data_IF_982297359484
#
_entry.id   IF_982297359484
#
_cell.length_a   1.000
_cell.length_b   1.000
_cell.length_c   1.000
_cell.angle_alpha   90.00
_cell.angle_beta   90.00
_cell.angle_gamma   90.00
#
_symmetry.space_group_name_H-M   'P 1'
#
loop_
_entity.id
_entity.type
_entity.pdbx_description
1 polymer ?
#
# COMPACT_ATOMS: atom_id res chain seq x y z
N UNK A 1 -25.95 -33.48 -22.34
CA UNK A 1 -25.37 -32.65 -21.34
C UNK A 1 -24.69 -32.19 -19.99
N UNK A 2 -23.83 -33.38 -19.64
CA UNK A 2 -23.11 -33.60 -19.03
C UNK A 2 -21.91 -33.64 -18.72
N UNK A 3 -21.20 -33.68 -20.34
CA UNK A 3 -19.89 -33.11 -20.64
C UNK A 3 -19.32 -31.12 -20.48
N UNK A 4 -20.40 -30.83 -21.03
CA UNK A 4 -19.96 -29.27 -20.69
C UNK A 4 -20.05 -28.84 -19.52
N UNK A 5 -21.27 -29.77 -18.47
CA UNK A 5 -21.20 -29.14 -17.38
C UNK A 5 -19.97 -29.48 -16.22
N UNK A 6 -19.66 -30.49 -16.64
CA UNK A 6 -18.48 -31.34 -15.90
C UNK A 6 -16.90 -30.99 -16.33
N UNK A 7 -16.51 -30.24 -17.99
CA UNK A 7 -15.59 -29.34 -18.80
C UNK A 7 -15.68 -27.91 -17.54
N UNK A 8 -16.79 -27.57 -16.98
CA UNK A 8 -17.04 -25.93 -16.79
C UNK A 8 -16.54 -26.21 -15.06
N UNK A 9 -17.07 -26.86 -14.51
CA UNK A 9 -16.32 -27.66 -13.17
C UNK A 9 -14.80 -27.42 -13.09
N UNK A 10 -14.55 -28.78 -14.16
CA UNK A 10 -13.05 -28.31 -14.07
C UNK A 10 -12.16 -27.46 -14.11
N UNK A 11 -12.48 -26.54 -15.08
CA UNK A 11 -12.39 -25.08 -15.84
C UNK A 11 -12.02 -24.31 -14.52
N UNK A 12 -12.89 -24.49 -13.73
CA UNK A 12 -13.32 -23.44 -12.47
C UNK A 12 -12.09 -23.64 -11.67
N UNK A 13 -12.28 -25.17 -10.89
CA UNK A 13 -11.00 -25.86 -10.30
C UNK A 13 -9.88 -25.26 -10.49
N UNK A 14 -8.96 -25.46 -12.52
CA UNK A 14 -7.97 -25.42 -12.12
C UNK A 14 -7.53 -23.32 -11.94
N UNK A 15 -8.58 -23.34 -12.66
CA UNK A 15 -8.51 -21.23 -12.72
C UNK A 15 -8.24 -20.83 -11.55
N UNK A 16 -9.29 -21.30 -10.34
CA UNK A 16 -8.91 -21.18 -8.56
C UNK A 16 -7.66 -21.42 -8.53
N UNK A 17 -7.23 -22.71 -8.77
CA UNK A 17 -5.85 -23.20 -8.44
C UNK A 17 -4.92 -22.70 -9.04
N UNK A 18 -4.91 -22.05 -10.44
CA UNK A 18 -3.45 -21.24 -10.47
C UNK A 18 -3.61 -20.18 -9.96
N UNK A 19 -5.22 -19.46 -9.46
CA UNK A 19 -5.13 -18.03 -8.86
C UNK A 19 -4.46 -18.23 -7.68
N UNK A 20 -4.58 -19.57 -6.94
CA UNK A 20 -3.91 -19.62 -5.95
C UNK A 20 -2.64 -19.85 -5.64
N UNK A 21 -2.16 -20.61 -6.47
CA UNK A 21 -1.18 -20.89 -6.44
C UNK A 21 0.54 -19.43 -6.77
N UNK A 22 -0.61 -18.86 -7.78
CA UNK A 22 -0.15 -17.19 -7.87
C UNK A 22 0.07 -16.88 -6.84
N UNK A 23 -0.58 -16.40 -6.33
CA UNK A 23 -1.09 -15.68 -4.89
C UNK A 23 0.20 -16.07 -3.65
N UNK A 24 0.34 -17.40 -3.63
CA UNK A 24 1.04 -17.85 -2.44
C UNK A 24 2.63 -17.58 -3.32
N UNK A 25 2.69 -17.78 -4.60
CA UNK A 25 4.04 -17.40 -4.73
C UNK A 25 4.80 -16.13 -4.56
N UNK A 26 3.62 -15.57 -4.90
CA UNK A 26 3.62 -13.83 -4.38
C UNK A 26 3.99 -12.82 -3.03
N UNK A 27 2.99 -14.02 -2.55
CA UNK A 27 3.43 -13.70 -0.81
C UNK A 27 4.53 -14.18 -0.68
N UNK A 28 4.88 -15.87 -0.61
CA UNK A 28 6.48 -15.97 -0.20
C UNK A 28 7.46 -15.48 -0.67
N UNK A 29 7.52 -14.64 -2.08
CA UNK A 29 8.10 -13.68 -2.23
C UNK A 29 8.46 -12.22 -1.43
N UNK A 30 7.84 -12.31 -0.64
CA UNK A 30 7.60 -11.04 0.57
C UNK A 30 8.70 -11.48 1.68
N UNK A 31 9.18 -12.30 1.76
CA UNK A 31 9.55 -13.01 3.07
C UNK A 31 8.82 -13.02 4.21
N UNK A 32 7.84 -12.20 4.12
CA UNK A 32 6.57 -12.17 5.86
C UNK A 32 6.34 -12.73 6.05
N UNK A 33 6.39 -13.84 6.22
CA UNK A 33 5.94 -15.21 7.27
C UNK A 33 7.18 -15.47 8.37
N UNK A 34 6.53 -16.57 9.41
CA UNK A 34 7.15 -17.29 9.64
C UNK A 34 7.02 -19.03 9.44
N UNK A 35 7.49 -19.49 10.36
CA UNK A 35 7.60 -20.73 10.13
C UNK A 35 5.88 -21.47 10.52
N UNK A 36 5.36 -20.47 11.52
CA UNK A 36 3.67 -21.10 11.83
C UNK A 36 2.78 -20.52 11.29
N UNK A 37 3.16 -18.92 10.65
CA UNK A 37 2.53 -17.81 10.36
C UNK A 37 2.44 -17.52 9.27
N UNK A 38 1.34 -17.00 8.50
CA UNK A 38 1.60 -16.56 7.21
C UNK A 38 1.79 -15.31 7.19
N UNK A 39 1.78 -14.00 6.04
CA UNK A 39 1.57 -13.00 5.61
C UNK A 39 0.62 -12.02 6.51
N UNK A 40 -0.73 -12.58 6.50
CA UNK A 40 -2.13 -12.57 6.37
C UNK A 40 -2.32 -12.55 8.45
N UNK A 41 -1.72 -13.31 8.82
CA UNK A 41 -1.91 -13.61 10.07
C UNK A 41 -0.98 -12.68 10.80
N UNK A 42 0.33 -12.11 10.23
CA UNK A 42 1.19 -11.43 10.61
C UNK A 42 0.67 -10.08 10.69
N UNK A 43 -0.18 -9.87 9.58
CA UNK A 43 -0.70 -8.73 9.48
C UNK A 43 -2.13 -8.35 10.55
N UNK A 44 -2.68 -9.77 10.81
CA UNK A 44 -3.86 -9.70 11.75
C UNK A 44 -3.26 -9.25 13.34
N UNK A 45 -2.26 -9.92 13.83
CA UNK A 45 -1.23 -9.92 15.27
C UNK A 45 -0.55 -8.09 15.22
N UNK A 46 -0.03 -7.44 13.87
CA UNK A 46 0.56 -6.22 14.11
C UNK A 46 -0.61 -5.03 14.51
N UNK A 47 -2.06 -5.33 14.12
CA UNK A 47 -3.49 -4.72 14.68
C UNK A 47 -3.48 -5.01 16.11
N UNK A 48 -3.50 -5.90 16.74
CA UNK A 48 -3.56 -6.10 18.20
C UNK A 48 -2.44 -5.83 18.89
N UNK A 49 -1.12 -5.78 18.55
CA UNK A 49 -0.07 -5.05 19.10
C UNK A 49 -0.42 -3.92 19.98
N UNK A 50 -0.33 -4.05 20.88
CA UNK A 50 -0.08 -2.44 21.57
C UNK A 50 0.84 -1.34 21.03
N UNK A 51 0.46 -0.03 20.87
CA UNK A 51 1.28 0.88 20.28
C UNK A 51 3.10 0.57 21.19
N UNK A 52 4.53 0.71 20.47
CA UNK A 52 5.52 0.93 21.35
C UNK A 52 5.64 1.65 22.02
N UNK A 53 5.35 2.51 22.46
CA UNK A 53 5.18 3.75 23.37
C UNK A 53 4.43 3.47 25.35
N UNK A 54 3.45 2.26 25.15
CA UNK A 54 2.27 1.57 26.25
C UNK A 54 2.92 0.31 26.23
N UNK A 55 4.08 0.25 25.47
CA UNK A 55 4.29 -1.41 25.94
C UNK A 55 4.16 -1.95 26.86
N UNK A 56 5.40 -1.88 28.27
CA UNK A 56 5.51 -2.86 29.31
C UNK A 56 4.31 -3.57 30.12
N UNK A 57 3.08 -2.92 30.37
CA UNK A 57 2.23 -3.35 30.86
C UNK A 57 0.97 -4.08 29.98
N UNK A 58 0.63 -3.97 29.09
CA UNK A 58 -0.15 -4.09 27.87
C UNK A 58 0.48 -5.63 26.69
N UNK A 59 1.27 -5.78 26.82
CA UNK A 59 1.81 -6.70 25.56
C UNK A 59 1.80 -7.84 26.58
N UNK A 60 2.20 -8.17 27.73
CA UNK A 60 1.35 -9.95 28.24
C UNK A 60 0.43 -10.59 28.54
N UNK A 61 -0.70 -9.65 28.12
CA UNK A 61 -1.64 -10.05 27.91
C UNK A 61 -1.96 -10.45 26.36
N UNK A 62 -1.51 -9.35 25.49
CA UNK A 62 -1.33 -9.34 23.98
C UNK A 62 -1.25 -10.56 23.70
N UNK A 63 0.15 -11.11 23.86
CA UNK A 63 0.94 -12.36 23.86
C UNK A 63 0.42 -13.58 24.19
N UNK A 64 -0.37 -13.62 25.56
CA UNK A 64 -0.64 -14.84 25.47
C UNK A 64 -1.91 -15.49 25.43
N UNK A 65 -2.50 -13.91 24.73
CA UNK A 65 -4.00 -14.26 23.40
C UNK A 65 -3.89 -14.40 22.22
N UNK A 66 -2.48 -14.16 21.46
CA UNK A 66 -1.92 -14.34 20.14
C UNK A 66 -1.43 -15.78 19.85
N UNK A 67 -0.53 -16.26 21.48
CA UNK A 67 0.02 -17.74 20.96
C UNK A 67 -0.79 -18.31 21.72
N UNK A 68 -2.29 -18.19 22.17
CA UNK A 68 -3.47 -18.84 22.12
C UNK A 68 -4.36 -19.55 20.78
N UNK A 69 -4.45 -18.13 20.27
CA UNK A 69 -5.43 -18.03 19.05
C UNK A 69 -4.64 -18.60 18.14
N UNK A 70 -3.19 -18.33 18.06
CA UNK A 70 -2.42 -19.06 16.46
C UNK A 70 -1.79 -20.36 16.96
N UNK A 71 -2.38 -20.56 18.38
CA UNK A 71 -0.89 -21.83 18.83
C UNK A 71 0.55 -22.35 18.62
N UNK A 72 1.04 -20.49 18.70
CA UNK A 72 2.28 -20.67 18.50
C UNK A 72 3.37 -20.40 19.79
N UNK A 73 4.70 -20.77 20.14
CA UNK A 73 5.70 -20.44 21.46
C UNK A 73 6.10 -19.39 21.55
N UNK A 74 6.29 -19.03 22.78
CA UNK A 74 7.10 -17.70 22.94
C UNK A 74 8.17 -17.09 22.14
N UNK A 75 8.61 -18.32 21.16
CA UNK A 75 9.77 -17.78 20.59
C UNK A 75 9.55 -17.37 19.16
N UNK A 76 8.63 -18.56 18.75
CA UNK A 76 7.55 -17.81 17.51
C UNK A 76 7.30 -16.76 17.68
N UNK A 77 6.46 -16.05 18.52
CA UNK A 77 5.97 -14.77 18.43
C UNK A 77 6.86 -13.65 18.43
N UNK A 78 7.94 -14.03 19.24
CA UNK A 78 8.93 -12.90 19.44
C UNK A 78 9.77 -13.07 17.76
N UNK A 79 10.10 -13.98 17.22
CA UNK A 79 10.76 -14.10 15.31
C UNK A 79 9.60 -13.74 14.86
N UNK A 80 7.71 -13.21 15.15
CA UNK A 80 7.12 -12.96 14.28
C UNK A 80 6.91 -10.89 14.60
N UNK A 81 7.21 -11.06 15.71
CA UNK A 81 7.23 -9.17 15.84
C UNK A 81 8.48 -8.87 15.23
N UNK A 82 9.80 -9.50 15.53
CA UNK A 82 10.73 -8.57 14.79
C UNK A 82 10.32 -8.29 13.51
N UNK A 83 9.38 -9.48 12.49
CA UNK A 83 9.19 -9.03 11.21
C UNK A 83 8.52 -8.11 11.20
N UNK A 84 7.41 -7.98 11.67
CA UNK A 84 6.63 -6.69 12.68
C UNK A 84 7.11 -5.65 12.46
N UNK A 85 7.78 -5.83 13.15
CA UNK A 85 8.75 -4.26 13.67
C UNK A 85 9.51 -3.56 12.71
N UNK A 86 10.41 -4.48 11.34
CA UNK A 86 10.76 -4.25 10.43
C UNK A 86 10.34 -4.14 9.67
N UNK A 87 9.05 -4.50 8.97
CA UNK A 87 7.77 -4.45 8.19
C UNK A 87 6.93 -2.93 8.06
N UNK A 88 6.70 -2.02 6.66
CA UNK A 88 6.61 -0.78 6.98
C UNK A 88 5.25 -0.86 7.14
N UNK A 89 4.06 -1.03 6.98
CA UNK A 89 2.92 -1.59 6.53
C UNK A 89 1.95 -1.83 8.54
N UNK A 90 3.08 -3.14 8.49
CA UNK A 90 2.93 -3.62 9.96
C UNK A 90 3.62 -2.93 11.19
N UNK A 91 3.95 -2.34 11.04
CA UNK A 91 5.14 -1.30 12.16
C UNK A 91 4.05 0.12 12.24
N UNK A 92 3.45 0.56 10.89
CA UNK A 92 2.82 1.55 11.10
C UNK A 92 1.51 0.76 11.78
N UNK A 93 0.52 0.12 11.43
CA UNK A 93 -0.35 -0.41 12.23
C UNK A 93 -0.44 -0.50 13.97
N UNK A 94 0.66 -0.51 14.11
CA UNK A 94 0.67 -0.44 15.90
C UNK A 94 1.45 1.09 16.24
N UNK A 95 1.34 2.53 15.27
CA UNK A 95 1.72 3.39 15.45
C UNK A 95 2.69 3.77 15.28
N UNK A 96 3.89 3.06 14.46
CA UNK A 96 5.03 3.42 14.69
C UNK A 96 5.78 3.86 12.99
N UNK A 97 5.13 4.67 12.23
CA UNK A 97 5.71 4.89 10.86
C UNK A 97 7.64 4.44 10.43
N UNK A 98 7.83 3.95 9.54
CA UNK A 98 9.34 3.62 8.80
C UNK A 98 9.35 4.37 8.01
N UNK A 99 9.89 5.60 7.46
CA UNK A 99 9.47 6.42 6.45
C UNK A 99 10.44 5.82 5.35
N UNK A 100 9.34 5.91 3.79
CA UNK A 100 10.48 4.98 2.91
C UNK A 100 10.88 6.23 1.85
N UNK A 101 12.32 6.72 1.51
CA UNK A 101 12.75 7.39 1.10
C UNK A 101 12.71 9.26 1.18
N UNK A 102 13.16 10.26 1.06
CA UNK A 102 12.61 11.50 0.99
C UNK A 102 11.83 11.88 0.08
N UNK A 103 10.47 11.73 0.68
CA UNK A 103 9.24 12.49 -0.29
C UNK A 103 9.44 14.23 0.75
N UNK A 104 9.52 14.66 -0.28
CA UNK A 104 9.70 16.35 0.78
C UNK A 104 8.17 16.79 0.46
N UNK A 105 7.42 18.03 1.51
CA UNK A 105 6.26 18.54 2.20
C UNK A 105 6.05 19.10 0.81
N UNK A 106 6.86 20.03 0.32
CA UNK A 106 6.84 21.02 -1.27
C UNK A 106 6.23 19.64 -2.45
N UNK A 107 7.16 18.71 -2.48
CA UNK A 107 6.55 17.81 -3.76
C UNK A 107 5.00 17.49 -3.44
N UNK A 108 4.79 17.39 -2.33
CA UNK A 108 3.39 16.47 -2.17
C UNK A 108 2.52 17.81 -2.26
N UNK A 109 2.69 18.89 -1.41
CA UNK A 109 1.85 20.55 -1.89
C UNK A 109 1.79 20.64 -3.12
N UNK A 110 2.59 20.23 -3.68
CA UNK A 110 2.59 20.77 -5.12
C UNK A 110 1.59 19.75 -5.82
N UNK A 111 1.72 18.49 -5.95
CA UNK A 111 0.90 17.68 -6.37
C UNK A 111 -0.36 17.51 -6.29
N UNK A 112 -0.76 17.89 -4.86
CA UNK A 112 -2.01 18.08 -4.25
C UNK A 112 -2.78 19.41 -4.65
N UNK A 113 -2.09 20.40 -4.87
CA UNK A 113 -2.50 21.90 -5.48
C UNK A 113 -2.69 21.34 -7.27
N UNK A 114 -2.18 20.89 -8.02
CA UNK A 114 -2.29 20.17 -9.33
C UNK A 114 -3.58 19.58 -9.43
N UNK A 115 -3.60 18.88 -8.70
CA UNK A 115 -5.00 17.47 -8.19
C UNK A 115 -6.22 18.62 -8.20
N UNK A 116 -5.91 19.56 -7.23
CA UNK A 116 -7.61 20.61 -7.60
C UNK A 116 -7.50 21.35 -8.03
N UNK A 117 -6.46 21.84 -8.42
CA UNK A 117 -6.71 22.46 -10.34
C UNK A 117 -5.83 24.42 -10.05
N UNK A 118 -5.59 24.41 -8.87
CA UNK A 118 -4.75 25.55 -8.19
C UNK A 118 -3.47 25.87 -9.25
N UNK A 119 -2.91 24.75 -9.40
CA UNK A 119 -1.90 24.87 -10.23
C UNK A 119 -1.60 23.99 -11.21
N UNK A 120 -0.64 24.45 -12.63
CA UNK A 120 -0.45 23.64 -14.05
C UNK A 120 0.45 22.62 -13.17
N UNK A 121 0.38 21.34 -13.66
CA UNK A 121 1.41 20.24 -13.28
C UNK A 121 2.96 20.32 -14.41
N UNK A 122 2.68 20.38 -15.80
CA UNK A 122 3.91 20.43 -16.35
C UNK A 122 4.72 21.78 -15.86
N UNK A 123 4.21 23.16 -15.30
CA UNK A 123 4.68 23.83 -14.39
C UNK A 123 5.59 22.92 -13.35
N UNK A 124 4.50 23.18 -12.41
CA UNK A 124 5.26 22.52 -11.15
C UNK A 124 6.44 21.36 -11.00
N UNK A 125 6.22 20.57 -12.10
CA UNK A 125 6.70 19.01 -12.01
C UNK A 125 8.39 18.81 -12.22
N UNK A 126 8.91 20.58 -12.69
CA UNK A 126 9.91 21.23 -13.18
C UNK A 126 10.78 21.49 -12.14
N UNK A 127 10.43 21.52 -11.00
CA UNK A 127 10.97 21.63 -9.58
C UNK A 127 11.56 20.24 -8.81
N UNK A 128 10.26 19.24 -9.11
CA UNK A 128 10.00 17.89 -7.97
C UNK A 128 10.91 17.23 -8.69
N UNK A 129 12.64 16.79 -7.96
CA UNK A 129 13.17 15.70 -8.44
C UNK A 129 12.53 14.51 -8.74
N UNK A 130 14.10 14.01 -10.07
CA UNK A 130 13.10 12.38 -10.70
C UNK A 130 12.76 11.24 -10.06
N UNK A 131 13.44 11.15 -8.71
CA UNK A 131 13.43 9.85 -7.92
C UNK A 131 12.12 10.48 -7.07
N UNK A 132 11.51 12.23 -6.72
CA UNK A 132 10.40 11.93 -6.16
C UNK A 132 9.03 12.18 -7.35
N UNK A 133 9.28 11.81 -7.99
CA UNK A 133 8.47 11.84 -9.40
C UNK A 133 8.57 10.32 -9.28
N UNK A 134 9.15 9.56 -9.44
CA UNK A 134 9.55 8.18 -9.12
C UNK A 134 8.23 7.49 -8.04
N UNK A 135 8.80 8.32 -7.22
CA UNK A 135 8.40 7.66 -6.29
C UNK A 135 6.70 7.95 -5.97
N UNK A 136 6.21 9.25 -6.62
CA UNK A 136 4.78 9.36 -6.19
C UNK A 136 4.15 8.29 -7.38
N UNK A 137 4.96 7.87 -8.78
CA UNK A 137 4.72 7.27 -9.78
C UNK A 137 4.05 6.24 -9.55
N UNK A 138 5.18 5.62 -8.24
CA UNK A 138 4.97 4.15 -7.56
C UNK A 138 3.54 3.85 -6.92
N UNK A 139 3.62 4.86 -6.06
CA UNK A 139 2.32 4.91 -4.82
C UNK A 139 0.85 4.97 -5.99
N UNK A 140 1.09 5.60 -6.83
CA UNK A 140 -0.08 5.44 -7.66
C UNK A 140 0.18 3.67 -8.30
N UNK A 141 0.83 3.20 -8.41
CA UNK A 141 1.20 2.08 -8.63
C UNK A 141 0.64 0.75 -7.94
N UNK A 142 1.41 1.23 -6.81
CA UNK A 142 0.96 -0.43 -5.90
C UNK A 142 -0.16 -0.41 -5.30
N UNK A 143 -0.93 0.99 -5.45
CA UNK A 143 -2.18 1.06 -5.09
C UNK A 143 -3.21 0.29 -6.43
N UNK A 144 -2.58 0.04 -7.53
CA UNK A 144 -3.34 -0.47 -8.43
C UNK A 144 -3.76 0.05 -9.64
N UNK A 145 -3.33 1.37 -9.75
CA UNK A 145 -3.84 2.36 -10.84
C UNK A 145 -3.49 2.18 -12.69
N UNK A 146 -2.43 1.80 -13.04
CA UNK A 146 -2.21 1.14 -14.22
C UNK A 146 -2.29 -0.34 -14.71
N UNK A 147 -1.84 -0.84 -13.04
CA UNK A 147 -2.20 -2.85 -13.44
C UNK A 147 -3.01 -2.81 -12.56
N UNK A 148 -4.40 -3.79 -12.43
CA UNK A 148 -4.79 -4.61 -11.45
C UNK A 148 -3.84 -5.72 -11.08
N UNK A 149 -2.69 -5.37 -10.42
CA UNK A 149 -1.76 -5.93 -9.81
C UNK A 149 -1.73 -6.34 -8.42
N UNK A 150 -1.85 -7.39 -7.70
CA UNK A 150 -1.73 -7.24 -6.43
C UNK A 150 -0.51 -7.32 -5.17
N UNK A 151 0.11 -6.21 -5.71
CA UNK A 151 1.50 -5.66 -5.79
C UNK A 151 1.29 -5.65 -3.20
N UNK A 152 2.08 -5.88 -2.97
CA UNK A 152 2.10 -6.15 -1.82
C UNK A 152 2.86 -4.49 -1.31
N UNK A 153 3.21 -4.40 0.12
CA UNK A 153 3.65 -2.68 0.36
C UNK A 153 5.58 -3.12 0.43
N UNK A 154 5.67 -5.03 0.48
CA UNK A 154 7.12 -5.19 -0.01
C UNK A 154 8.10 -4.75 -1.25
N UNK A 155 6.81 -4.56 -2.50
CA UNK A 155 7.27 -4.41 -3.40
C UNK A 155 7.72 -2.94 -3.93
N UNK A 156 7.28 -2.17 -2.98
CA UNK A 156 7.66 -1.04 -3.05
C UNK A 156 9.33 -0.45 -3.26
N UNK A 157 10.10 -1.37 -2.11
CA UNK A 157 11.81 -1.00 -3.00
C UNK A 157 12.04 -1.49 -4.22
N UNK A 158 11.41 -2.14 -4.87
CA UNK A 158 11.72 -3.05 -6.42
C UNK A 158 11.26 -1.94 -6.91
N UNK A 159 9.86 -1.89 -7.29
CA UNK A 159 8.78 -0.87 -7.85
C UNK A 159 9.85 0.36 -7.89
N UNK A 160 10.45 1.15 -6.88
CA UNK A 160 10.83 1.81 -7.00
C UNK A 160 12.12 2.19 -7.66
N UNK A 161 12.90 0.99 -7.58
CA UNK A 161 14.20 0.77 -8.09
C UNK A 161 13.87 0.85 -9.49
N UNK A 162 12.93 -0.12 -9.90
CA UNK A 162 12.21 -0.14 -11.56
C UNK A 162 12.66 1.36 -11.64
N UNK A 163 11.47 1.76 -11.05
CA UNK A 163 11.05 3.24 -11.84
C UNK A 163 12.12 4.13 -11.91
N UNK A 164 13.24 4.42 -11.17
CA UNK A 164 14.24 4.94 -11.08
C UNK A 164 15.40 4.81 -12.14
N UNK A 165 15.41 3.36 -12.62
CA UNK A 165 16.69 2.60 -13.35
C UNK A 165 16.14 2.42 -14.33
N UNK A 166 14.96 1.75 -14.78
CA UNK A 166 14.49 0.61 -15.70
C UNK A 166 13.29 1.56 -17.02
N UNK A 167 12.28 2.26 -15.93
CA UNK A 167 11.39 3.07 -16.36
C UNK A 167 11.59 4.54 -16.87
N UNK A 168 11.25 4.99 -18.40
CA UNK A 168 11.59 6.94 -18.09
C UNK A 168 10.49 7.36 -17.66
N UNK A 169 10.47 7.49 -16.27
CA UNK A 169 9.27 8.40 -15.78
C UNK A 169 9.67 10.02 -15.72
N UNK A 170 9.08 10.32 -15.89
CA UNK A 170 8.42 12.04 -16.41
C UNK A 170 7.17 12.22 -15.48
N UNK A 171 7.27 13.83 -15.93
CA UNK A 171 5.59 14.54 -15.80
C UNK A 171 4.86 13.74 -16.48
N UNK A 172 4.83 13.51 -17.56
CA UNK A 172 3.82 13.05 -18.45
C UNK A 172 3.40 11.45 -18.18
N UNK A 173 4.07 11.08 -17.30
CA UNK A 173 3.90 10.05 -16.33
C UNK A 173 2.96 10.04 -15.45
N UNK A 174 2.62 10.85 -15.10
CA UNK A 174 1.75 11.46 -13.77
C UNK A 174 0.32 12.44 -14.25
N UNK A 175 -0.75 11.77 -13.82
CA UNK A 175 -1.79 13.18 -13.78
C UNK A 175 -2.49 13.25 -12.22
N UNK A 176 -1.94 14.26 -11.37
CA UNK A 176 -2.53 14.52 -10.02
C UNK A 176 -3.88 14.28 -9.96
N UNK A 177 -4.70 15.03 -11.07
CA UNK A 177 -6.16 15.07 -10.46
C UNK A 177 -6.92 13.83 -10.89
N UNK A 178 -6.31 12.71 -11.32
CA UNK A 178 -6.99 11.35 -11.15
C UNK A 178 -5.93 10.78 -10.51
N UNK A 179 -4.70 10.61 -9.94
CA UNK A 179 -3.77 9.34 -9.32
C UNK A 179 -3.94 9.61 -8.20
N UNK A 180 -4.92 11.21 -7.48
CA UNK A 180 -4.42 11.74 -6.41
C UNK A 180 -4.53 10.34 -4.87
N UNK A 181 -6.28 9.94 -5.38
CA UNK A 181 -6.57 9.03 -4.44
C UNK A 181 -5.70 7.07 -4.60
N UNK A 182 -5.07 7.18 -5.67
CA UNK A 182 -4.28 6.47 -5.99
C UNK A 182 -2.79 6.34 -5.28
N UNK A 183 -1.99 7.15 -4.96
CA UNK A 183 -1.06 7.80 -4.24
C UNK A 183 -1.17 7.84 -3.23
N UNK A 184 -2.67 8.83 -2.25
CA UNK A 184 -3.11 8.30 -0.74
C UNK A 184 -3.20 6.87 -0.65
N UNK A 185 -3.86 6.10 -1.52
CA UNK A 185 -4.06 4.46 -0.75
C UNK A 185 -2.75 4.08 -1.06
N UNK A 186 -1.38 3.92 -2.17
CA UNK A 186 -0.47 3.28 -1.83
C UNK A 186 0.33 4.04 -0.44
N UNK A 187 0.69 5.22 -0.47
CA UNK A 187 1.05 5.77 0.52
C UNK A 187 0.49 5.13 2.06
N UNK A 188 -0.66 4.59 1.76
CA UNK A 188 -1.78 3.89 3.14
C UNK A 188 -1.33 2.59 3.41
N UNK A 189 -1.17 1.90 2.10
CA UNK A 189 -0.79 0.59 2.19
C UNK A 189 0.48 0.15 1.95
N UNK A 190 1.65 1.33 2.43
CA UNK A 190 2.58 1.09 2.22
C UNK A 190 3.48 1.46 3.74
N UNK A 191 2.35 1.88 4.22
CA UNK A 191 2.72 2.44 5.82
C UNK A 191 3.43 3.68 6.28
N UNK A 192 3.07 4.92 4.89
CA UNK A 192 3.67 6.03 4.68
C UNK A 192 2.34 6.92 5.10
N UNK A 193 2.00 6.87 6.24
CA UNK A 193 1.38 7.78 6.82
C UNK A 193 1.39 9.24 6.63
N UNK A 194 2.10 10.20 7.22
CA UNK A 194 2.57 10.98 7.24
C UNK A 194 2.43 11.59 5.99
N UNK A 195 3.18 11.06 5.14
CA UNK A 195 2.76 11.53 3.89
C UNK A 195 1.13 11.28 3.15
N UNK A 196 1.02 10.13 3.07
CA UNK A 196 -1.07 10.29 3.18
C UNK A 196 -1.68 11.33 3.61
N UNK A 197 -1.26 12.10 5.07
CA UNK A 197 -1.98 12.86 5.78
C UNK A 197 -1.99 14.31 5.01
N UNK A 198 -0.88 14.44 4.44
CA UNK A 198 -0.69 15.91 3.87
C UNK A 198 -1.54 15.72 2.80
N UNK A 199 -1.34 14.70 1.80
CA UNK A 199 -2.41 14.65 0.65
C UNK A 199 -4.06 14.73 0.74
N UNK A 200 -4.48 13.74 2.00
CA UNK A 200 -5.60 13.64 2.51
C UNK A 200 -6.40 15.17 2.21
N UNK A 201 -5.88 16.32 3.13
CA UNK A 201 -6.49 17.80 3.28
C UNK A 201 -6.85 18.52 1.37
N UNK A 202 -6.13 17.94 0.38
CA UNK A 202 -6.80 18.16 -0.87
C UNK A 202 -7.41 17.04 -1.58
N UNK A 203 -8.16 15.56 -1.06
CA UNK A 203 -9.14 14.77 -1.08
C UNK A 203 -10.22 15.48 -0.98
N UNK A 204 -10.16 15.87 -0.07
CA UNK A 204 -11.63 16.54 0.40
C UNK A 204 -12.14 17.91 -0.47
N UNK A 205 -11.30 18.53 -1.32
CA UNK A 205 -11.73 19.67 -2.20
C UNK A 205 -11.67 18.91 -3.12
N UNK A 206 -10.89 17.83 -3.98
CA UNK A 206 -10.90 17.18 -5.06
C UNK A 206 -12.38 16.74 -5.35
N UNK A 207 -13.08 16.16 -4.27
CA UNK A 207 -14.59 15.56 -4.11
C UNK A 207 -15.32 16.14 -4.68
N UNK A 208 -14.98 17.16 -3.52
CA UNK A 208 -16.23 18.57 -4.00
C UNK A 208 -16.09 19.37 -5.90
N UNK A 209 -15.38 19.78 -5.63
CA UNK A 209 -14.90 20.04 -7.25
C UNK A 209 -15.28 19.27 -8.30
N UNK A 210 -15.77 17.98 -8.23
CA UNK A 210 -15.93 16.92 -8.78
C UNK A 210 -17.58 16.84 -9.04
N UNK A 211 -17.62 17.09 -7.59
CA UNK A 211 -19.44 16.86 -7.84
C UNK A 211 -20.20 18.07 -8.49
N UNK A 212 -19.99 19.30 -8.13
CA UNK A 212 -20.07 20.51 -8.81
C UNK A 212 -20.22 20.84 -10.25
N UNK A 213 -19.15 20.04 -10.97
CA UNK A 213 -19.43 19.87 -12.76
C UNK A 213 -20.50 18.88 -13.17
N UNK A 214 -20.66 18.21 -11.76
CA UNK A 214 -21.86 17.20 -12.41
C UNK A 214 -22.81 17.54 -12.37
N UNK A 215 -23.32 18.85 -11.45
CA UNK A 215 -24.40 19.84 -11.18
C UNK A 215 -24.42 20.81 -12.38
N UNK A 216 -23.57 21.16 -12.86
CA UNK A 216 -23.52 22.17 -14.44
C UNK A 216 -23.80 22.02 -15.56
N UNK A 217 -23.88 20.23 -15.67
CA UNK A 217 -23.90 19.29 -17.04
C UNK A 217 -25.58 19.37 -17.17
N UNK A 218 -26.23 20.05 -16.46
CA UNK A 218 -27.98 19.61 -16.59
C UNK A 218 -28.88 20.53 -16.44
N UNK A 219 -28.11 21.97 -17.39
CA UNK A 219 -28.56 23.35 -17.50
C UNK A 219 -28.45 23.90 -18.87
#
# INVERSE_FOLDING_TARGET
MTAYFQYRKISEILENTQCFLYNLRMEYKTGTFTKSLSREQLKEISKLLPNPHIYNDSIKGVKILIQEKYKISSNEFDNALDIINKHREFSNNRGKEIIFSTLSKSTLEKFGECAIGVRDWQQASKDIKHSELCLLWVFSEISGWRYIDNYYSEDLNDLYRAAKHKHNITSYSINPKVELSYVINGMKKCGQKTYAEILNQYLYVHKSNGDEKLKGSFN
#
